data_IF_853651327477
#
_entry.id   IF_853651327477
#
_cell.length_a   1.000
_cell.length_b   1.000
_cell.length_c   1.000
_cell.angle_alpha   90.00
_cell.angle_beta   90.00
_cell.angle_gamma   90.00
#
_symmetry.space_group_name_H-M   'P 1'
#
loop_
_entity.id
_entity.type
_entity.pdbx_description
1 polymer ?
#
# COMPACT_ATOMS: atom_id res chain seq x y z
N UNK A 1 -2.11 7.45 -11.02
CA UNK A 1 -1.28 7.03 -12.01
C UNK A 1 -0.33 5.98 -11.70
N UNK A 2 -0.54 4.47 -11.63
CA UNK A 2 -0.35 3.11 -10.86
C UNK A 2 1.14 2.72 -11.51
N UNK A 3 2.06 3.02 -11.67
CA UNK A 3 3.57 2.50 -11.67
C UNK A 3 4.50 3.35 -11.01
N UNK A 4 4.53 3.68 -9.62
CA UNK A 4 5.82 4.34 -9.55
C UNK A 4 6.70 3.39 -8.39
N UNK A 5 7.43 3.92 -8.48
CA UNK A 5 8.70 2.90 -7.57
C UNK A 5 9.09 3.51 -5.90
N UNK A 6 7.56 3.34 -5.25
CA UNK A 6 7.87 4.32 -4.28
C UNK A 6 8.50 3.50 -2.80
N UNK A 7 9.77 4.20 -2.77
CA UNK A 7 10.31 3.91 -1.85
C UNK A 7 10.48 4.08 -0.59
N UNK A 8 9.55 5.64 -0.39
CA UNK A 8 9.56 6.16 0.91
C UNK A 8 8.70 6.05 1.82
N UNK A 9 8.72 5.89 3.20
CA UNK A 9 7.48 5.81 4.12
C UNK A 9 6.68 7.00 4.16
N UNK A 10 7.35 8.31 3.84
CA UNK A 10 6.34 9.76 4.30
C UNK A 10 5.51 9.69 2.45
N UNK A 11 5.95 9.28 1.58
CA UNK A 11 4.86 9.23 0.03
C UNK A 11 3.66 8.49 0.48
N UNK A 12 4.34 7.64 0.66
CA UNK A 12 3.18 6.11 0.67
C UNK A 12 1.69 7.12 2.26
N UNK A 13 2.64 7.60 3.05
CA UNK A 13 2.03 7.97 4.28
C UNK A 13 1.26 9.51 3.92
N UNK A 14 1.55 10.28 2.97
CA UNK A 14 1.07 11.51 2.19
C UNK A 14 -0.15 10.66 1.52
N UNK A 15 -0.35 9.51 0.55
CA UNK A 15 -0.90 9.35 -0.59
C UNK A 15 -1.95 8.63 0.36
N UNK A 16 -1.65 7.63 1.47
CA UNK A 16 -2.72 6.93 2.53
C UNK A 16 -3.92 8.32 3.34
N UNK A 17 -3.71 8.95 3.76
CA UNK A 17 -3.92 10.52 3.99
C UNK A 17 -4.67 11.01 3.32
N UNK A 18 -4.42 11.20 1.91
CA UNK A 18 -5.49 11.75 0.93
C UNK A 18 -6.35 11.00 0.64
N UNK A 19 -6.29 9.51 1.20
CA UNK A 19 -7.43 8.66 1.16
C UNK A 19 -8.19 8.83 2.63
N UNK A 20 -7.24 9.33 3.45
CA UNK A 20 -8.18 8.84 5.27
C UNK A 20 -8.83 10.20 4.60
N UNK A 21 -8.76 11.29 4.24
CA UNK A 21 -9.85 12.45 4.15
C UNK A 21 -11.23 12.18 4.26
N UNK A 22 -11.63 12.40 5.77
CA UNK A 22 -13.92 12.13 5.74
C UNK A 22 -14.30 13.18 4.77
N UNK A 23 -15.13 11.78 4.00
CA UNK A 23 -16.05 12.19 3.17
C UNK A 23 -17.23 11.65 3.45
N UNK A 24 -18.43 12.19 4.03
CA UNK A 24 -19.74 11.53 4.85
C UNK A 24 -20.26 10.70 3.81
N UNK A 25 -19.94 9.14 4.20
CA UNK A 25 -20.12 7.96 2.98
C UNK A 25 -19.18 7.17 2.83
N UNK A 26 -17.64 7.36 3.37
CA UNK A 26 -16.38 6.36 3.31
C UNK A 26 -16.51 6.05 4.31
N UNK A 27 -16.66 4.46 4.19
CA UNK A 27 -16.78 3.62 5.62
C UNK A 27 -15.36 2.63 5.92
N UNK A 28 -15.02 2.56 4.60
CA UNK A 28 -12.99 2.02 4.41
C UNK A 28 -12.22 2.41 3.53
N UNK A 29 -11.00 2.53 3.38
CA UNK A 29 -10.08 2.71 2.83
C UNK A 29 -9.30 1.47 2.46
N UNK A 30 -9.06 0.60 1.35
CA UNK A 30 -8.76 -0.17 0.47
C UNK A 30 -7.73 0.19 -0.61
N UNK A 31 -6.40 -0.47 -0.07
CA UNK A 31 -5.69 -0.34 -1.42
C UNK A 31 -5.19 -2.00 -2.14
N UNK A 32 -5.25 -1.30 -3.70
CA UNK A 32 -4.69 -2.73 -4.05
C UNK A 32 -3.42 -2.85 -4.83
N UNK A 33 -2.81 -3.21 -4.38
CA UNK A 33 -1.11 -2.86 -4.61
C UNK A 33 -0.24 -4.32 -5.50
N UNK A 34 -0.21 -4.24 -6.65
CA UNK A 34 -0.29 -5.19 -7.95
C UNK A 34 1.38 -5.46 -7.44
N UNK A 35 2.07 -6.44 -6.83
CA UNK A 35 3.50 -6.92 -6.49
C UNK A 35 3.96 -7.83 -7.73
N UNK A 36 4.65 -8.16 -8.21
CA UNK A 36 6.03 -8.57 -9.39
C UNK A 36 6.67 -9.33 -8.17
N UNK A 37 6.83 -9.93 -8.00
CA UNK A 37 7.95 -11.10 -6.79
C UNK A 37 9.15 -11.45 -7.51
N UNK A 38 8.84 -12.03 -9.08
CA UNK A 38 9.86 -13.20 -9.87
C UNK A 38 10.94 -11.92 -10.59
N UNK A 39 11.23 -10.60 -10.34
CA UNK A 39 11.98 -9.90 -10.37
C UNK A 39 12.76 -8.84 -8.91
N UNK A 40 13.83 -9.45 -8.92
CA UNK A 40 14.56 -8.87 -7.27
C UNK A 40 14.33 -7.73 -7.02
N UNK A 41 14.09 -6.50 -7.97
CA UNK A 41 14.16 -5.44 -7.27
C UNK A 41 12.78 -4.80 -7.18
N UNK A 42 11.86 -5.52 -7.96
CA UNK A 42 10.23 -5.06 -7.54
C UNK A 42 9.75 -6.10 -6.30
N UNK A 43 10.06 -7.28 -5.61
CA UNK A 43 10.63 -7.83 -4.58
C UNK A 43 11.11 -7.36 -3.05
N UNK A 44 11.71 -6.39 -3.60
CA UNK A 44 12.47 -5.89 -2.50
C UNK A 44 11.67 -4.37 -2.11
N UNK A 45 11.30 -3.85 -3.54
CA UNK A 45 9.71 -2.84 -3.33
C UNK A 45 8.77 -3.36 -2.32
N UNK A 46 8.19 -4.47 -2.90
CA UNK A 46 7.03 -4.52 -2.17
C UNK A 46 7.37 -4.98 -0.87
N UNK A 47 8.39 -5.62 0.04
CA UNK A 47 8.85 -5.66 1.16
C UNK A 47 8.88 -4.20 1.87
N UNK A 48 9.41 -3.10 1.40
CA UNK A 48 8.95 -1.63 1.91
C UNK A 48 8.13 -1.30 2.22
N UNK A 49 7.13 -1.51 1.12
CA UNK A 49 5.77 -1.54 0.92
C UNK A 49 4.80 -1.97 2.09
N UNK A 50 5.40 -3.13 2.52
CA UNK A 50 4.23 -4.22 3.05
C UNK A 50 4.61 -3.75 4.82
N UNK A 51 6.05 -2.98 4.74
CA UNK A 51 6.05 -2.61 6.54
C UNK A 51 5.66 -1.09 6.75
N UNK A 52 5.10 -0.08 5.29
CA UNK A 52 5.12 0.80 5.26
C UNK A 52 3.32 0.54 5.93
N UNK A 53 2.57 0.25 4.75
CA UNK A 53 1.56 -0.53 5.10
C UNK A 53 1.08 -0.76 6.45
N UNK A 54 1.61 -1.91 6.95
CA UNK A 54 1.38 -2.49 8.10
C UNK A 54 1.78 -1.03 9.57
N UNK A 55 2.73 0.06 9.45
CA UNK A 55 2.78 1.31 10.11
C UNK A 55 2.07 1.72 10.42
N UNK A 56 0.92 2.09 9.45
CA UNK A 56 -0.23 2.82 8.79
C UNK A 56 -1.59 1.85 9.76
N UNK A 57 -1.31 1.05 9.89
CA UNK A 57 -2.96 -0.13 10.84
C UNK A 57 -3.18 -1.19 9.99
N UNK A 58 -2.80 -0.95 8.13
CA UNK A 58 -3.19 -1.81 7.29
C UNK A 58 -2.98 -3.01 7.38
N UNK A 59 -4.43 -3.75 7.04
CA UNK A 59 -4.36 -5.32 7.21
C UNK A 59 -4.13 -5.84 5.74
N UNK A 60 -2.70 -6.60 5.55
CA UNK A 60 -2.60 -7.02 4.19
C UNK A 60 -2.87 -8.37 3.87
N UNK A 61 -4.09 -8.90 3.06
CA UNK A 61 -4.50 -9.75 2.32
C UNK A 61 -4.03 -10.34 1.08
N UNK A 62 -3.60 -11.37 1.11
CA UNK A 62 -3.16 -11.91 -0.48
C UNK A 62 -4.66 -12.57 -0.79
N UNK A 63 -5.05 -12.48 -2.19
CA UNK A 63 -5.90 -12.98 -2.68
C UNK A 63 -6.29 -14.51 -2.83
N UNK A 64 -5.58 -15.32 -1.68
CA UNK A 64 -5.84 -16.94 -0.88
C UNK A 64 -6.24 -16.79 0.32
N UNK A 65 -6.53 -15.97 0.88
CA UNK A 65 -6.97 -16.36 3.16
C UNK A 65 -8.59 -15.60 2.94
N UNK A 66 -9.35 -16.72 2.71
CA UNK A 66 -10.52 -16.63 3.29
C UNK A 66 -10.67 -17.22 5.28
#
# INVERSE_FOLDING_TARGET
>A
MLAMPISWKGTLQQYAGRLHREHAGKSDVRIYDYAETNHLQLARMWEKRRRGYRSMGYEIKSRGEG
#
